data_IF_767481956684
#
_entry.id   IF_767481956684
#
_cell.length_a   1.000
_cell.length_b   1.000
_cell.length_c   1.000
_cell.angle_alpha   90.00
_cell.angle_beta   90.00
_cell.angle_gamma   90.00
#
_symmetry.space_group_name_H-M   'P 1'
#
loop_
_entity.id
_entity.type
_entity.pdbx_description
1 polymer ?
#
# COMPACT_ATOMS: atom_id res chain seq x y z
N UNK A 1 31.67 25.49 -31.33
CA UNK A 1 31.00 23.87 -30.41
C UNK A 1 30.84 24.17 -28.95
N UNK A 2 29.60 24.85 -28.66
CA UNK A 2 29.93 25.15 -26.51
C UNK A 2 29.23 24.15 -26.13
N UNK A 3 30.66 23.52 -24.77
CA UNK A 3 30.40 22.50 -24.34
C UNK A 3 29.62 23.15 -23.26
N UNK A 4 28.16 22.22 -23.60
CA UNK A 4 27.66 22.17 -22.50
C UNK A 4 28.04 21.76 -21.05
N UNK A 5 28.18 22.60 -20.48
CA UNK A 5 28.52 22.90 -18.36
C UNK A 5 27.64 21.67 -18.03
N UNK A 6 27.76 20.74 -17.20
CA UNK A 6 27.49 19.55 -16.70
C UNK A 6 26.55 20.37 -15.57
N UNK A 7 24.56 20.40 -15.79
CA UNK A 7 24.08 21.23 -14.77
C UNK A 7 24.53 20.41 -13.15
N UNK A 8 24.73 21.47 -12.71
CA UNK A 8 25.12 21.23 -11.23
C UNK A 8 23.41 20.92 -10.77
N UNK A 9 23.58 20.10 -9.61
CA UNK A 9 21.88 20.13 -8.94
C UNK A 9 22.05 20.84 -7.61
N UNK A 10 21.16 21.28 -7.61
CA UNK A 10 20.91 22.41 -6.78
C UNK A 10 20.82 21.82 -5.05
N UNK A 11 20.06 20.87 -4.53
CA UNK A 11 20.32 19.99 -3.67
C UNK A 11 19.38 18.26 -4.22
N UNK A 12 20.19 17.64 -3.75
CA UNK A 12 20.07 16.45 -3.82
C UNK A 12 19.18 15.74 -2.79
N UNK A 13 17.72 15.76 -3.03
CA UNK A 13 16.28 15.11 -2.21
C UNK A 13 16.45 13.98 -2.05
N UNK A 14 16.66 13.76 -1.00
CA UNK A 14 16.35 12.36 -0.32
C UNK A 14 15.05 11.65 -0.75
N UNK A 15 15.10 10.20 -1.20
CA UNK A 15 13.92 9.69 -1.40
C UNK A 15 12.64 9.93 -0.25
N UNK A 16 11.30 9.46 -0.13
CA UNK A 16 10.69 9.02 0.81
C UNK A 16 10.90 7.76 1.36
N UNK A 17 10.56 7.72 2.62
CA UNK A 17 10.66 6.49 3.64
C UNK A 17 11.02 5.08 1.98
N UNK A 18 11.62 4.58 2.58
CA UNK A 18 12.04 3.24 2.00
C UNK A 18 11.15 2.02 3.05
N UNK A 19 10.28 1.94 3.88
CA UNK A 19 9.98 1.30 4.66
C UNK A 19 8.40 1.40 4.45
N UNK A 20 7.76 2.43 3.85
CA UNK A 20 6.56 2.85 3.90
C UNK A 20 5.72 1.42 3.22
N UNK A 21 6.43 1.17 1.67
CA UNK A 21 5.56 -0.05 0.83
C UNK A 21 5.94 -1.48 2.15
N UNK A 22 6.91 -1.64 2.75
CA UNK A 22 6.66 -2.70 3.99
C UNK A 22 5.87 -3.14 4.97
N UNK A 23 5.35 -1.72 5.13
CA UNK A 23 4.70 -1.27 6.53
C UNK A 23 3.23 -1.73 6.17
N UNK A 24 2.58 -1.05 4.40
CA UNK A 24 1.34 -1.00 3.97
C UNK A 24 1.28 -2.65 3.32
N UNK A 25 1.94 -2.71 3.11
CA UNK A 25 2.24 -4.74 2.49
C UNK A 25 1.88 -5.25 4.06
N UNK A 26 2.51 -4.96 5.33
CA UNK A 26 2.66 -5.94 6.50
C UNK A 26 0.70 -5.48 6.75
N UNK A 27 0.06 -4.23 6.87
CA UNK A 27 -0.91 -3.76 7.40
C UNK A 27 -2.10 -4.65 6.37
N UNK A 28 -1.67 -4.80 5.05
CA UNK A 28 -2.78 -5.07 4.51
C UNK A 28 -2.72 -7.13 4.50
N UNK A 29 -1.54 -7.52 4.56
CA UNK A 29 -1.97 -8.95 5.12
C UNK A 29 -2.11 -9.34 6.66
N UNK A 30 -1.86 -8.80 7.27
CA UNK A 30 -1.41 -8.87 8.83
C UNK A 30 -2.79 -8.43 9.31
N UNK A 31 -3.40 -7.29 8.94
CA UNK A 31 -4.76 -6.72 9.19
C UNK A 31 -6.07 -6.81 8.35
N UNK A 32 -5.60 -6.43 6.99
CA UNK A 32 -7.08 -6.32 6.06
C UNK A 32 -7.62 -7.35 5.41
N UNK A 33 -6.57 -7.96 5.34
CA UNK A 33 -6.96 -10.02 4.70
C UNK A 33 -7.50 -10.69 6.15
N UNK A 34 -6.88 -10.77 7.31
CA UNK A 34 -7.22 -10.99 8.59
C UNK A 34 -8.42 -10.90 9.07
N UNK A 35 -8.70 -9.60 8.78
CA UNK A 35 -10.30 -8.84 9.50
C UNK A 35 -11.54 -9.28 8.12
N UNK A 36 -10.92 -9.42 7.20
CA UNK A 36 -11.93 -10.12 6.07
C UNK A 36 -12.07 -10.94 5.71
N UNK A 37 -11.21 -12.01 6.41
CA UNK A 37 -11.33 -13.64 6.87
C UNK A 37 -12.38 -13.79 8.14
N UNK A 38 -12.31 -12.87 8.99
CA UNK A 38 -13.23 -12.81 10.44
C UNK A 38 -14.19 -12.66 10.03
N UNK A 39 -14.47 -11.54 9.38
CA UNK A 39 -15.92 -11.26 8.70
C UNK A 39 -16.74 -12.13 8.21
N UNK A 40 -15.86 -13.16 7.11
CA UNK A 40 -16.41 -13.89 6.25
C UNK A 40 -16.66 -15.13 7.25
N UNK A 41 -16.03 -15.77 8.40
CA UNK A 41 -16.57 -17.06 9.16
C UNK A 41 -17.50 -16.18 10.09
N UNK A 42 -17.74 -15.24 10.52
CA UNK A 42 -18.71 -14.73 11.08
C UNK A 42 -20.35 -14.27 10.39
N UNK A 43 -20.18 -14.65 8.61
CA UNK A 43 -21.25 -14.39 7.69
C UNK A 43 -21.48 -16.28 7.87
N UNK A 44 -20.19 -16.69 7.47
CA UNK A 44 -20.90 -18.34 6.98
C UNK A 44 -21.36 -18.71 8.21
N UNK A 45 -21.03 -18.48 9.59
CA UNK A 45 -21.53 -18.96 11.02
C UNK A 45 -23.03 -18.17 11.37
N UNK A 46 -23.66 -16.98 10.56
CA UNK A 46 -24.70 -16.98 10.27
C UNK A 46 -25.84 -17.40 9.21
N UNK A 47 -24.87 -17.79 8.32
CA UNK A 47 -25.80 -18.28 7.10
C UNK A 47 -26.27 -19.44 7.45
N UNK A 48 -25.51 -20.53 8.36
CA UNK A 48 -26.05 -22.25 8.86
C UNK A 48 -27.79 -21.72 9.27
N UNK A 49 -27.62 -20.73 10.00
CA UNK A 49 -29.24 -20.24 10.47
C UNK A 49 -29.57 -19.63 9.76
N UNK A 50 -29.50 -18.72 8.85
CA UNK A 50 -30.21 -17.85 7.06
C UNK A 50 -29.36 -17.86 6.01
N UNK A 51 -30.19 -19.21 5.64
CA UNK A 51 -29.28 -19.21 3.95
C UNK A 51 -29.74 -18.51 3.08
N UNK A 52 -29.11 -16.73 2.87
CA UNK A 52 -29.46 -16.29 1.52
C UNK A 52 -28.54 -15.85 0.48
N UNK A 53 -29.00 -16.47 -0.89
CA UNK A 53 -28.11 -16.42 -2.08
C UNK A 53 -27.92 -14.54 -2.36
N UNK A 54 -28.86 -13.88 -1.74
CA UNK A 54 -28.42 -12.43 -1.40
C UNK A 54 -27.16 -12.02 -0.63
N UNK A 55 -26.90 -12.66 0.82
CA UNK A 55 -25.82 -12.47 1.49
C UNK A 55 -24.89 -12.59 0.27
N UNK A 56 -24.56 -13.56 -0.14
CA UNK A 56 -23.35 -14.52 -0.54
C UNK A 56 -22.63 -13.40 -1.85
N UNK A 57 -24.02 -12.65 -2.75
CA UNK A 57 -23.72 -12.03 -3.64
C UNK A 57 -23.18 -11.04 -2.78
N UNK A 58 -23.55 -10.31 -2.41
CA UNK A 58 -22.90 -8.97 -1.88
C UNK A 58 -21.70 -8.95 -1.17
N UNK A 59 -21.47 -10.07 -0.57
CA UNK A 59 -19.95 -10.46 0.11
C UNK A 59 -18.85 -10.69 -0.63
N UNK A 60 -19.31 -11.36 -1.74
CA UNK A 60 -18.84 -11.63 -2.74
C UNK A 60 -18.26 -10.35 -3.54
N UNK A 61 -19.44 -9.68 -4.16
CA UNK A 61 -18.81 -8.59 -4.68
C UNK A 61 -18.22 -7.53 -3.65
N UNK A 62 -18.59 -7.48 -2.78
CA UNK A 62 -16.97 -6.37 -1.42
C UNK A 62 -16.03 -7.40 -1.65
N UNK A 63 -15.62 -8.73 -1.40
CA UNK A 63 -14.17 -9.07 -1.23
C UNK A 63 -13.82 -8.81 -2.52
N UNK A 64 -14.07 -8.76 -3.85
CA UNK A 64 -13.46 -8.65 -4.98
C UNK A 64 -13.46 -6.93 -5.51
N UNK A 65 -14.11 -5.83 -4.86
CA UNK A 65 -13.92 -5.16 -4.71
C UNK A 65 -12.51 -4.38 -4.03
N UNK A 66 -12.72 -4.79 -2.74
CA UNK A 66 -11.41 -5.08 -1.84
C UNK A 66 -10.35 -5.41 -2.39
N UNK A 67 -9.68 -6.48 -3.02
CA UNK A 67 -8.77 -6.82 -3.64
C UNK A 67 -8.59 -6.14 -4.75
N UNK A 68 -9.57 -5.44 -5.60
CA UNK A 68 -9.16 -4.26 -6.00
C UNK A 68 -8.72 -3.49 -6.29
N UNK A 69 -8.90 -2.57 -4.92
CA UNK A 69 -8.62 -1.67 -4.37
C UNK A 69 -7.06 -1.98 -3.64
N UNK A 70 -6.71 -3.16 -3.30
CA UNK A 70 -5.07 -3.51 -3.29
C UNK A 70 -4.22 -3.42 -4.31
N UNK A 71 -5.05 -3.07 -5.52
CA UNK A 71 -3.79 -2.77 -6.94
C UNK A 71 -3.47 -1.79 -6.42
N UNK A 72 -4.27 -0.17 -5.94
CA UNK A 72 -3.72 1.27 -5.96
C UNK A 72 -2.51 0.85 -4.92
N UNK A 73 -2.89 0.16 -4.19
CA UNK A 73 -1.52 0.19 -2.87
C UNK A 73 -0.07 -0.40 -3.43
N UNK A 74 -0.36 -1.26 -4.63
CA UNK A 74 0.78 -2.15 -5.21
C UNK A 74 1.28 -1.09 -6.19
N UNK A 75 0.14 -0.29 -6.88
CA UNK A 75 0.65 0.68 -8.26
C UNK A 75 1.65 2.00 -7.31
N UNK A 76 1.48 2.07 -6.31
CA UNK A 76 2.36 2.98 -4.97
C UNK A 76 3.63 2.50 -5.34
N UNK A 77 3.92 0.98 -4.73
CA UNK A 77 4.96 0.60 -4.70
C UNK A 77 5.98 0.40 -6.12
N UNK A 78 5.23 0.42 -7.12
CA UNK A 78 5.74 0.34 -8.69
C UNK A 78 6.00 2.12 -9.04
N UNK A 79 5.38 2.32 -8.26
CA UNK A 79 5.85 3.62 -9.03
C UNK A 79 6.59 4.63 -7.96
N UNK A 80 7.30 4.14 -6.62
CA UNK A 80 8.14 4.37 -6.07
C UNK A 80 9.85 3.37 -6.79
N UNK A 81 9.66 2.65 -7.46
CA UNK A 81 10.88 1.85 -8.17
C UNK A 81 10.83 2.70 -9.03
N UNK A 82 9.94 2.61 -9.82
CA UNK A 82 10.21 3.83 -11.38
C UNK A 82 10.62 4.91 -10.99
N UNK A 83 10.20 5.65 -9.93
CA UNK A 83 10.87 6.73 -9.57
C UNK A 83 12.17 7.01 -9.10
N UNK A 84 12.56 5.64 -8.56
CA UNK A 84 14.12 5.74 -8.03
C UNK A 84 15.21 5.05 -8.99
N UNK A 85 14.58 4.35 -10.11
CA UNK A 85 15.66 3.88 -11.20
C UNK A 85 15.74 5.15 -11.96
N UNK A 86 14.42 6.26 -12.28
CA UNK A 86 14.92 7.34 -12.94
C UNK A 86 15.56 8.40 -12.30
N UNK A 87 15.73 7.97 -10.85
CA UNK A 87 16.52 9.06 -10.39
C UNK A 87 18.25 8.73 -10.18
N UNK A 88 18.17 7.64 -10.22
CA UNK A 88 20.15 6.50 -10.56
C UNK A 88 20.15 6.69 -11.88
N UNK A 89 19.28 7.09 -12.62
CA UNK A 89 19.54 6.90 -14.35
C UNK A 89 19.92 8.29 -14.55
N UNK A 90 19.25 9.47 -13.64
CA UNK A 90 19.99 10.59 -13.84
C UNK A 90 20.94 10.99 -12.82
N UNK A 91 21.54 10.30 -11.54
CA UNK A 91 22.50 10.53 -11.28
C UNK A 91 23.99 9.75 -12.61
N UNK A 92 23.79 8.89 -13.19
CA UNK A 92 24.85 8.24 -14.00
C UNK A 92 24.51 9.61 -15.34
N UNK A 93 24.12 9.95 -16.09
CA UNK A 93 23.90 10.34 -16.78
C UNK A 93 24.48 11.81 -16.15
N UNK A 94 24.39 12.23 -15.08
CA UNK A 94 25.47 13.78 -14.41
C UNK A 94 26.72 13.48 -14.25
N UNK A 95 27.20 12.10 -13.89
CA UNK A 95 28.29 11.35 -13.77
C UNK A 95 29.28 11.14 -15.38
N UNK A 96 28.81 11.06 -16.34
CA UNK A 96 28.75 10.48 -17.86
C UNK A 96 29.03 11.90 -18.23
N UNK A 97 28.61 13.29 -18.15
CA UNK A 97 28.69 14.28 -19.05
C UNK A 97 27.25 14.25 -20.06
N UNK A 98 26.83 13.22 -20.05
CA UNK A 98 26.08 12.72 -21.41
C UNK A 98 24.46 13.37 -21.20
N UNK A 99 23.57 14.62 -21.53
CA UNK A 99 22.29 14.77 -22.09
C UNK A 99 21.53 14.24 -20.12
N UNK A 100 21.75 15.06 -19.37
CA UNK A 100 21.35 15.04 -17.75
C UNK A 100 19.74 15.74 -18.07
N UNK A 101 19.57 16.66 -19.24
CA UNK A 101 18.56 17.19 -18.87
C UNK A 101 17.19 16.28 -19.22
N UNK A 102 17.10 15.19 -20.03
CA UNK A 102 16.07 14.43 -20.73
C UNK A 102 16.01 13.42 -19.73
N UNK A 103 17.34 13.21 -19.08
CA UNK A 103 17.08 11.97 -17.14
C UNK A 103 16.22 12.37 -16.65
N UNK A 104 16.50 13.82 -16.21
CA UNK A 104 16.15 14.71 -14.98
C UNK A 104 14.64 14.66 -15.11
N UNK A 105 13.97 15.34 -16.59
CA UNK A 105 13.08 15.04 -16.92
C UNK A 105 11.89 14.01 -16.89
N UNK A 106 12.77 13.13 -17.11
CA UNK A 106 12.38 11.53 -16.75
C UNK A 106 12.22 11.55 -15.59
N UNK A 107 12.94 11.55 -14.65
CA UNK A 107 12.71 11.49 -13.30
C UNK A 107 11.42 12.18 -12.88
N UNK A 108 11.13 13.82 -13.12
CA UNK A 108 10.14 14.57 -12.35
C UNK A 108 8.83 13.62 -12.93
N UNK A 109 9.11 13.60 -14.01
CA UNK A 109 7.54 13.20 -15.07
C UNK A 109 6.78 11.40 -14.30
N UNK A 110 8.37 10.74 -13.25
CA UNK A 110 7.76 9.42 -12.70
C UNK A 110 7.35 10.04 -11.52
N UNK A 111 8.18 11.03 -10.73
CA UNK A 111 7.70 11.68 -9.56
C UNK A 111 6.27 12.05 -9.44
N UNK A 112 5.73 13.00 -10.41
CA UNK A 112 4.37 13.58 -10.80
C UNK A 112 3.26 12.92 -11.14
N UNK A 113 3.50 11.34 -11.42
CA UNK A 113 2.55 10.23 -11.68
C UNK A 113 2.79 9.35 -9.96
N UNK A 114 3.60 8.96 -9.50
CA UNK A 114 3.74 8.61 -8.20
C UNK A 114 2.77 9.51 -7.20
N UNK A 115 2.82 10.76 -7.17
CA UNK A 115 2.07 11.71 -6.34
C UNK A 115 0.75 10.88 -7.08
N UNK A 116 0.33 11.43 -7.86
CA UNK A 116 -1.08 10.80 -8.00
C UNK A 116 -1.72 9.45 -7.81
N UNK A 117 -0.63 8.68 -7.96
CA UNK A 117 -1.04 6.98 -8.05
C UNK A 117 -0.71 7.26 -5.71
N UNK A 118 -0.33 7.64 -5.50
CA UNK A 118 -0.62 7.63 -4.17
C UNK A 118 -1.82 8.36 -3.53
N UNK A 119 -2.21 9.70 -4.05
CA UNK A 119 -3.45 9.69 -4.30
C UNK A 119 -4.74 9.08 -4.23
N UNK A 120 -4.41 8.05 -5.72
CA UNK A 120 -5.39 7.32 -5.59
C UNK A 120 -5.75 5.88 -4.77
N UNK A 121 -4.48 5.72 -4.09
CA UNK A 121 -4.31 4.84 -3.26
C UNK A 121 -4.76 5.52 -1.87
N UNK A 122 -5.07 6.19 -1.29
CA UNK A 122 -5.35 7.37 -0.09
C UNK A 122 -7.01 7.19 -0.80
N UNK A 123 -7.30 7.47 -1.57
CA UNK A 123 -9.10 7.19 -2.11
C UNK A 123 -9.68 5.42 -2.23
N UNK A 124 -8.43 4.77 -2.50
CA UNK A 124 -9.16 3.63 -2.37
C UNK A 124 -9.61 3.12 -0.84
N UNK A 125 -8.66 3.58 -0.24
CA UNK A 125 -8.85 2.87 1.29
C UNK A 125 -9.99 3.42 1.53
N UNK A 126 -9.89 4.73 2.07
CA UNK A 126 -11.72 5.41 2.29
C UNK A 126 -12.52 4.35 1.52
N UNK A 127 -12.74 4.43 0.35
CA UNK A 127 -13.39 3.75 -0.65
C UNK A 127 -13.76 1.98 0.09
N UNK A 128 -11.99 1.62 0.34
CA UNK A 128 -12.22 -0.23 1.01
C UNK A 128 -12.84 -0.01 2.22
N UNK A 129 -12.73 0.86 3.18
CA UNK A 129 -13.75 0.88 4.78
C UNK A 129 -14.87 0.92 4.13
N UNK A 130 -15.50 1.57 3.66
CA UNK A 130 -16.62 1.72 3.35
C UNK A 130 -17.94 0.93 3.09
N UNK A 131 -16.93 0.62 1.86
CA UNK A 131 -17.61 -0.66 0.67
C UNK A 131 -17.66 -2.26 1.87
N UNK A 132 -16.82 -2.48 2.88
CA UNK A 132 -16.75 -3.22 3.65
C UNK A 132 -18.40 -3.03 4.99
N UNK A 133 -18.24 -1.23 5.11
CA UNK A 133 -19.12 -0.69 6.28
C UNK A 133 -20.58 -0.75 5.85
N UNK A 134 -20.97 -0.41 4.60
CA UNK A 134 -22.33 -0.68 3.92
C UNK A 134 -23.19 -2.05 3.59
N UNK A 135 -22.05 -2.78 3.09
CA UNK A 135 -21.78 -4.47 2.85
C UNK A 135 -22.33 -5.31 4.64
N UNK A 136 -21.68 -4.46 5.73
CA UNK A 136 -21.64 -5.48 6.51
C UNK A 136 -23.65 -4.81 7.01
N UNK A 137 -23.59 -3.63 7.27
CA UNK A 137 -25.43 -3.33 7.55
C UNK A 137 -26.61 -3.51 6.32
N UNK A 138 -26.10 -3.99 5.05
CA UNK A 138 -26.62 -4.65 3.86
C UNK A 138 -27.39 -5.92 4.92
N UNK A 139 -25.95 -6.78 4.84
CA UNK A 139 -25.96 -8.14 5.52
C UNK A 139 -26.74 -8.21 6.76
N UNK A 140 -26.62 -7.36 8.01
CA UNK A 140 -27.25 -7.19 9.18
C UNK A 140 -28.51 -6.91 9.24
N UNK A 141 -29.17 -6.48 8.10
CA UNK A 141 -30.57 -6.00 8.26
C UNK A 141 -31.23 -6.85 7.63
N UNK A 142 -30.57 -7.82 6.40
CA UNK A 142 -31.11 -9.20 5.68
C UNK A 142 -31.48 -10.87 7.44
N UNK A 143 -30.42 -10.18 8.19
CA UNK A 143 -30.00 -11.17 8.94
C UNK A 143 -31.40 -10.82 10.05
N UNK A 144 -31.72 -9.53 10.42
CA UNK A 144 -32.33 -9.42 11.31
C UNK A 144 -33.62 -9.74 11.69
N UNK A 145 -34.43 -10.87 10.85
CA UNK A 145 -35.41 -11.24 11.06
C UNK A 145 -35.20 -12.70 12.20
N UNK A 146 -34.22 -12.84 12.69
CA UNK A 146 -34.58 -14.06 13.86
C UNK A 146 -33.24 -13.81 14.50
N UNK A 147 -33.79 -13.76 16.19
CA UNK A 147 -33.09 -13.13 17.04
C UNK A 147 -31.92 -13.65 17.91
N UNK A 148 -31.41 -14.26 17.54
CA UNK A 148 -29.91 -15.19 18.12
C UNK A 148 -28.80 -15.04 17.34
N UNK A 149 -28.48 -15.30 16.10
CA UNK A 149 -27.51 -15.69 15.30
C UNK A 149 -26.93 -14.20 15.19
N UNK A 150 -27.88 -13.25 15.20
CA UNK A 150 -27.71 -11.71 14.57
C UNK A 150 -26.85 -11.16 15.51
N UNK A 151 -26.78 -11.36 17.17
CA UNK A 151 -25.74 -10.90 18.42
C UNK A 151 -24.47 -11.12 17.61
N UNK A 152 -23.82 -12.52 17.49
CA UNK A 152 -22.59 -12.58 17.16
C UNK A 152 -22.05 -12.12 16.19
N UNK A 153 -22.90 -12.03 15.21
CA UNK A 153 -22.71 -11.61 13.45
C UNK A 153 -22.21 -9.91 14.07
N UNK A 154 -23.51 -9.41 15.04
CA UNK A 154 -22.88 -7.42 15.03
C UNK A 154 -21.63 -7.51 15.75
N UNK A 155 -21.98 -7.86 17.01
CA UNK A 155 -20.22 -7.92 17.52
C UNK A 155 -19.56 -8.11 17.16
N UNK A 156 -18.82 -9.56 15.97
CA UNK A 156 -17.61 -9.70 15.48
C UNK A 156 -17.56 -8.65 13.99
N UNK A 157 -18.65 -8.47 13.61
CA UNK A 157 -18.56 -7.34 12.34
C UNK A 157 -18.19 -5.79 13.02
N UNK A 158 -18.37 -5.70 14.23
CA UNK A 158 -18.09 -4.29 14.74
C UNK A 158 -16.49 -4.19 15.52
N UNK A 159 -16.37 -6.16 15.95
CA UNK A 159 -14.74 -5.44 16.18
C UNK A 159 -13.77 -5.34 14.99
N UNK A 160 -14.55 -6.07 13.85
CA UNK A 160 -13.98 -6.34 12.87
C UNK A 160 -13.26 -5.23 11.97
N UNK A 161 -14.79 -4.60 11.85
CA UNK A 161 -14.89 -2.67 11.35
C UNK A 161 -13.91 -1.54 11.99
N UNK A 162 -13.73 -1.90 13.23
CA UNK A 162 -12.52 -0.63 14.45
C UNK A 162 -11.12 -0.89 13.66
N UNK A 163 -10.66 -2.25 14.28
CA UNK A 163 -9.50 -2.80 13.43
C UNK A 163 -9.29 -2.54 11.89
N UNK A 164 -10.15 -2.41 11.10
CA UNK A 164 -10.03 -2.05 9.71
C UNK A 164 -10.27 -0.69 9.45
N UNK A 165 -11.06 0.10 9.97
CA UNK A 165 -10.95 1.39 10.35
C UNK A 165 -9.58 2.13 10.85
N UNK A 166 -8.75 1.45 11.83
CA UNK A 166 -7.21 2.14 12.55
C UNK A 166 -6.78 1.52 11.36
N UNK A 167 -6.35 0.55 10.83
CA UNK A 167 -5.40 0.26 9.74
C UNK A 167 -4.98 0.91 8.28
N UNK A 168 -6.76 1.33 8.33
CA UNK A 168 -6.83 2.48 6.99
C UNK A 168 -6.28 3.88 7.11
N UNK A 169 -6.27 4.16 8.39
CA UNK A 169 -5.99 5.33 9.44
C UNK A 169 -4.30 5.54 8.91
N UNK A 170 -3.76 4.45 9.66
CA UNK A 170 -2.67 4.06 9.55
C UNK A 170 -1.64 4.36 8.08
N UNK A 171 -2.29 3.14 7.29
CA UNK A 171 -1.88 3.50 5.99
C UNK A 171 -2.30 4.68 4.95
N UNK A 172 -2.95 5.57 5.73
CA UNK A 172 -3.37 6.73 4.91
C UNK A 172 -2.11 8.45 5.30
N UNK A 173 -2.15 7.96 6.75
CA UNK A 173 -0.86 9.03 7.29
C UNK A 173 0.58 8.17 6.61
N UNK A 174 0.85 7.36 6.97
CA UNK A 174 1.94 6.94 5.49
C UNK A 174 1.73 7.22 4.06
N UNK A 175 0.98 7.63 3.35
CA UNK A 175 1.14 7.68 2.39
C UNK A 175 0.73 9.18 2.26
N UNK A 176 0.34 10.16 3.32
CA UNK A 176 0.53 11.59 3.62
C UNK A 176 2.05 11.83 3.76
N UNK A 177 2.17 11.34 4.49
CA UNK A 177 4.06 11.49 4.82
C UNK A 177 4.86 11.16 3.53
N UNK A 178 4.65 10.23 2.72
CA UNK A 178 5.61 10.01 1.42
C UNK A 178 4.59 10.83 0.78
N UNK A 179 3.97 11.35 0.48
CA UNK A 179 3.20 12.33 -1.02
C UNK A 179 4.24 13.54 -0.12
N UNK A 180 4.37 13.93 0.78
CA UNK A 180 5.02 14.74 1.39
C UNK A 180 6.42 14.82 0.71
N UNK A 181 6.96 13.88 0.89
CA UNK A 181 8.38 13.23 0.28
C UNK A 181 8.32 13.86 -1.45
N UNK A 182 7.44 13.28 -1.65
CA UNK A 182 7.24 13.27 -3.37
C UNK A 182 7.16 14.40 -3.81
N UNK A 183 6.50 15.59 -2.96
CA UNK A 183 6.78 16.86 -3.24
C UNK A 183 7.58 17.65 -2.89
N UNK A 184 8.97 17.43 -1.99
CA UNK A 184 9.97 17.78 -1.46
C UNK A 184 11.06 17.39 -3.04
N UNK A 185 10.85 16.26 -3.07
CA UNK A 185 11.74 15.57 -4.65
C UNK A 185 11.21 16.51 -5.71
N UNK A 186 10.19 16.71 -5.89
CA UNK A 186 9.32 17.72 -7.13
C UNK A 186 10.31 18.90 -7.23
N UNK A 187 11.02 19.94 -5.74
CA UNK A 187 11.35 20.80 -5.61
C UNK A 187 12.74 20.56 -6.00
N UNK A 188 13.17 19.77 -6.31
CA UNK A 188 14.86 20.07 -6.64
C UNK A 188 14.59 20.71 -8.02
N UNK A 189 16.17 21.52 -8.21
CA UNK A 189 15.81 22.03 -9.05
C UNK A 189 17.40 21.80 -10.04
N UNK A 190 17.76 22.13 -11.11
CA UNK A 190 18.97 22.68 -11.45
C UNK A 190 19.47 23.92 -11.89
N UNK A 191 20.61 23.98 -11.27
CA UNK A 191 21.30 25.42 -11.52
C UNK A 191 22.32 25.63 -12.00
N UNK A 192 23.07 26.16 -12.69
CA UNK A 192 24.45 25.99 -13.51
C UNK A 192 25.39 26.85 -12.80
N UNK A 193 25.14 27.58 -12.03
CA UNK A 193 25.42 28.43 -10.61
C UNK A 193 25.40 28.17 -9.41
N UNK A 194 25.17 26.90 -9.18
CA UNK A 194 25.31 26.33 -7.90
C UNK A 194 26.46 25.45 -7.35
N UNK A 195 26.83 25.34 -6.08
CA UNK A 195 28.19 24.78 -5.92
C UNK A 195 27.91 23.08 -5.94
N UNK A 196 28.61 22.23 -6.84
CA UNK A 196 28.26 21.02 -6.41
C UNK A 196 28.11 20.72 -5.07
N UNK A 197 26.98 19.48 -5.01
CA UNK A 197 26.87 18.62 -3.81
C UNK A 197 28.81 17.89 -3.48
N UNK A 198 28.81 17.31 -2.28
CA UNK A 198 30.28 16.83 -2.11
C UNK A 198 30.20 15.36 -2.32
N UNK A 199 31.05 14.67 -2.71
CA UNK A 199 30.73 12.96 -3.16
C UNK A 199 30.34 12.03 -2.05
N UNK A 200 30.30 12.62 -0.85
CA UNK A 200 30.08 12.30 0.67
C UNK A 200 27.76 12.12 0.51
N UNK A 201 27.86 13.24 -0.22
CA UNK A 201 26.20 13.78 -0.26
C UNK A 201 25.56 13.43 -1.32
N UNK A 202 26.33 13.07 -2.61
CA UNK A 202 26.30 12.58 -3.71
C UNK A 202 26.01 10.74 -2.94
N UNK A 203 26.89 10.04 -2.76
CA UNK A 203 27.13 8.51 -2.30
C UNK A 203 25.97 8.40 -1.33
N UNK A 204 25.74 9.00 -0.08
CA UNK A 204 24.80 9.07 0.71
C UNK A 204 23.00 8.49 0.13
N UNK A 205 22.66 9.44 -1.08
CA UNK A 205 21.49 10.07 -1.66
C UNK A 205 21.51 9.08 -2.70
N UNK A 206 22.55 8.71 -3.42
CA UNK A 206 22.37 7.34 -4.59
C UNK A 206 22.03 5.96 -3.51
N UNK A 207 22.87 5.74 -2.42
CA UNK A 207 22.50 4.66 -1.57
C UNK A 207 20.86 4.39 -0.98
N UNK A 208 20.30 5.50 -0.87
CA UNK A 208 18.73 5.75 -0.08
C UNK A 208 18.24 5.49 -1.45
N UNK A 209 18.50 5.99 -2.61
CA UNK A 209 17.54 5.77 -3.58
C UNK A 209 17.77 4.19 -4.18
N UNK A 210 19.01 3.51 -4.14
CA UNK A 210 18.72 2.42 -4.55
C UNK A 210 17.97 1.34 -3.78
N UNK A 211 18.28 1.93 -2.13
CA UNK A 211 17.79 0.97 -1.18
C UNK A 211 15.62 1.27 -1.19
N UNK A 212 15.55 2.63 -1.73
CA UNK A 212 14.25 2.65 -2.39
C UNK A 212 13.53 1.82 -3.56
N UNK A 213 14.73 2.15 -4.20
CA UNK A 213 14.37 1.11 -5.59
C UNK A 213 13.96 -0.54 -5.39
N UNK A 214 14.86 -0.93 -4.54
CA UNK A 214 15.14 -3.04 -3.85
C UNK A 214 14.01 -2.84 -3.33
N UNK A 215 13.49 -1.93 -2.44
CA UNK A 215 12.50 -2.55 -1.05
C UNK A 215 11.23 -1.99 -1.87
N UNK A 216 11.18 -1.28 -3.45
CA UNK A 216 10.05 -1.08 -3.90
C UNK A 216 9.43 -2.36 -5.34
N UNK A 217 10.72 -2.79 -5.93
CA UNK A 217 10.48 -3.56 -6.62
C UNK A 217 9.86 -4.37 -6.96
N UNK A 218 9.01 -5.25 -8.12
CA UNK A 218 7.84 -5.87 -8.38
C UNK A 218 7.18 -7.13 -8.05
N UNK A 219 8.85 -7.58 -7.68
CA UNK A 219 9.15 -9.05 -6.42
C UNK A 219 9.23 -8.78 -5.23
N UNK A 220 9.83 -7.58 -4.67
CA UNK A 220 9.84 -7.15 -3.18
C UNK A 220 8.45 -8.11 -2.43
N UNK A 221 7.42 -7.78 -2.69
CA UNK A 221 6.19 -8.56 -2.00
C UNK A 221 5.07 -9.35 -2.57
N UNK A 222 4.99 -10.12 -2.34
CA UNK A 222 3.45 -10.95 -2.69
C UNK A 222 2.10 -10.10 -2.83
N UNK A 223 2.32 -9.11 -3.55
CA UNK A 223 0.87 -8.24 -4.16
C UNK A 223 -0.27 -9.19 -4.84
N UNK A 224 0.35 -10.02 -5.42
CA UNK A 224 -0.68 -10.71 -6.42
C UNK A 224 -1.31 -11.48 -5.25
N UNK A 225 -0.74 -12.51 -4.69
CA UNK A 225 -1.17 -13.66 -3.75
C UNK A 225 -1.97 -12.86 -2.64
N UNK A 226 -1.75 -11.79 -2.09
CA UNK A 226 -2.67 -10.66 -1.57
C UNK A 226 -4.05 -10.69 -1.80
N UNK A 227 -4.01 -10.01 -3.14
CA UNK A 227 -5.18 -9.85 -4.00
C UNK A 227 -6.18 -10.95 -4.49
N UNK A 228 -5.16 -11.89 -4.61
CA UNK A 228 -6.58 -13.48 -4.74
C UNK A 228 -6.71 -13.68 -3.92
N UNK A 229 -6.05 -13.73 -2.32
CA UNK A 229 -6.45 -14.13 -0.88
C UNK A 229 -7.76 -13.74 -0.55
N UNK A 230 -7.62 -11.91 -0.95
CA UNK A 230 -8.80 -10.58 -0.31
C UNK A 230 -10.00 -11.15 -1.51
N UNK A 231 -9.61 -11.86 -2.52
CA UNK A 231 -10.95 -11.71 -3.52
C UNK A 231 -11.92 -13.10 -2.78
N UNK A 232 -11.26 -14.04 -1.99
CA UNK A 232 -11.75 -15.11 -1.67
C UNK A 232 -12.01 -16.31 -2.40
N UNK A 233 -12.47 -17.17 -2.08
CA UNK A 233 -12.73 -18.76 -3.21
C UNK A 233 -13.71 -18.25 -4.25
N UNK A 234 -13.03 -18.34 -5.78
CA UNK A 234 -14.07 -18.55 -6.69
C UNK A 234 -15.44 -19.45 -6.41
N UNK A 235 -16.32 -19.14 -6.41
CA UNK A 235 -17.38 -19.37 -6.85
C UNK A 235 -17.39 -20.13 -8.13
N UNK A 236 -16.62 -21.33 -8.28
CA UNK A 236 -16.58 -22.16 -9.61
C UNK A 236 -17.33 -23.20 -8.84
N UNK A 237 -18.42 -23.49 -9.85
CA UNK A 237 -19.31 -24.77 -9.96
C UNK A 237 -18.46 -26.05 -10.11
N UNK A 238 -17.48 -26.13 -10.08
CA UNK A 238 -15.89 -27.09 -10.66
C UNK A 238 -15.89 -28.09 -9.72
N UNK A 239 -16.18 -29.22 -9.67
CA UNK A 239 -15.56 -29.95 -8.41
C UNK A 239 -13.88 -30.09 -8.35
N UNK A 240 -13.90 -29.99 -7.25
CA UNK A 240 -12.66 -29.95 -6.27
C UNK A 240 -11.80 -30.96 -6.80
N UNK A 241 -11.08 -30.89 -8.00
CA UNK A 241 -9.76 -31.91 -7.89
C UNK A 241 -8.68 -31.32 -7.11
N UNK A 242 -8.67 -32.11 -5.69
CA UNK A 242 -7.55 -31.69 -4.95
C UNK A 242 -5.93 -31.28 -5.54
N UNK A 243 -5.60 -29.94 -5.81
CA UNK A 243 -4.55 -28.99 -6.08
C UNK A 243 -3.34 -29.46 -4.77
N UNK A 244 -2.41 -30.35 -4.41
CA UNK A 244 -1.24 -30.30 -4.13
C UNK A 244 -0.56 -29.16 -3.43
N UNK A 245 -0.20 -29.05 -2.09
CA UNK A 245 0.27 -27.63 -1.79
C UNK A 245 2.01 -27.77 -2.13
N UNK A 246 1.97 -26.30 -2.19
CA UNK A 246 3.64 -25.93 -1.90
C UNK A 246 3.93 -25.51 -0.42
N UNK A 247 5.28 -25.89 -0.32
CA UNK A 247 5.61 -25.32 0.95
C UNK A 247 5.52 -24.07 0.73
N UNK A 248 5.59 -23.64 1.89
CA UNK A 248 5.96 -21.41 2.44
C UNK A 248 7.35 -21.64 2.53
N UNK A 249 7.97 -20.75 1.95
CA UNK A 249 9.64 -20.37 2.39
C UNK A 249 9.13 -19.51 3.75
N UNK A 250 9.71 -20.03 4.79
CA UNK A 250 10.00 -19.02 5.77
C UNK A 250 10.55 -17.93 5.49
N UNK A 251 10.13 -16.43 5.81
CA UNK A 251 10.56 -15.45 5.57
C UNK A 251 11.97 -15.17 6.96
N UNK A 252 12.96 -14.60 6.89
CA UNK A 252 14.07 -14.16 7.51
C UNK A 252 13.48 -13.25 8.53
N UNK A 253 13.26 -13.72 10.33
CA UNK A 253 12.96 -12.66 11.61
C UNK A 253 14.19 -12.68 11.61
N UNK A 254 15.15 -11.06 11.82
CA UNK A 254 15.93 -11.14 12.24
C UNK A 254 15.34 -9.82 12.41
N UNK A 255 15.79 -8.81 14.19
CA UNK A 255 15.64 -7.59 14.52
C UNK A 255 14.17 -7.28 15.24
N UNK A 256 13.58 -7.75 15.69
CA UNK A 256 12.37 -7.21 16.57
C UNK A 256 13.27 -6.28 17.75
N UNK A 257 13.39 -5.38 17.83
CA UNK A 257 13.33 -4.48 18.60
C UNK A 257 11.93 -3.31 18.62
N UNK A 258 10.96 -3.74 19.26
CA UNK A 258 9.78 -2.65 19.25
C UNK A 258 9.78 -1.86 20.92
N UNK A 259 10.29 -0.85 19.88
CA UNK A 259 10.32 0.28 21.08
C UNK A 259 8.70 0.69 20.70
N UNK A 260 7.37 -0.12 21.99
CA UNK A 260 6.28 0.67 22.12
C UNK A 260 6.12 2.13 21.81
N UNK A 261 5.84 3.01 21.57
CA UNK A 261 5.22 4.27 21.56
C UNK A 261 3.96 4.51 21.45
N UNK A 262 3.07 3.94 22.34
CA UNK A 262 1.70 4.54 22.02
C UNK A 262 1.22 6.14 22.36
N UNK A 263 1.52 6.64 20.76
CA UNK A 263 1.06 8.01 20.48
C UNK A 263 -0.73 7.98 20.50
N UNK A 264 -1.23 6.85 20.05
CA UNK A 264 -2.97 7.05 19.22
C UNK A 264 -3.90 7.01 20.57
N UNK A 265 -3.19 6.46 21.82
CA UNK A 265 -4.16 6.25 22.57
C UNK A 265 -4.70 8.08 23.37
N UNK A 266 -3.84 8.20 23.01
CA UNK A 266 -4.31 10.11 23.67
C UNK A 266 -5.10 10.97 22.81
N UNK A 267 -5.50 10.54 21.57
CA UNK A 267 -6.20 11.03 20.62
C UNK A 267 -8.05 10.97 21.03
N UNK A 268 -8.36 9.89 21.48
CA UNK A 268 -9.82 9.69 21.53
C UNK A 268 -9.94 9.46 22.98
N UNK A 269 -9.58 10.20 24.06
CA UNK A 269 -9.69 10.68 25.37
C UNK A 269 -10.39 11.81 25.84
N UNK A 270 -10.71 12.35 24.61
CA UNK A 270 -11.35 13.48 24.93
C UNK A 270 -12.50 14.36 23.55
N UNK A 271 -13.46 12.96 23.31
CA UNK A 271 -14.73 13.72 22.27
C UNK A 271 -16.17 13.00 23.29
#
# INVERSE_FOLDING_TARGET
MTSSQPLVCVFFKLPPSYQLISRIHEIAWTVFLPQLDRLNQALEAAWVAHPSSAIKKIWSEVRKSAAEKMSSLQDVAYMNHETANGFIRFLEALETGQGNSDAYHGFLSRSRVAVKKTNIAQEALLKFREDIRIAVSQITTLISSDGSDIMSFITESSASMLELATAVEECYALLEEHLEGLKEVQRQSLDENDNPPSEEEFQMVQEKWLMLMESSGPGAYRWHALRRKMQGPEDSDEPVMTLNNPTSPTMPMDSLRSHKISFWRKLFRRI
#
